data_IF_083586598170
#
_entry.id   IF_083586598170
#
_cell.length_a   1.000
_cell.length_b   1.000
_cell.length_c   1.000
_cell.angle_alpha   90.00
_cell.angle_beta   90.00
_cell.angle_gamma   90.00
#
_symmetry.space_group_name_H-M   'P 1'
#
loop_
_entity.id
_entity.type
_entity.pdbx_description
1 polymer ?
#
# COMPACT_ATOMS: atom_id res chain seq x y z
N UNK A 1 -7.37 14.67 -24.26
CA UNK A 1 -5.99 14.17 -24.11
C UNK A 1 -5.36 13.35 -23.43
N UNK A 2 -4.61 12.32 -24.22
CA UNK A 2 -4.32 11.10 -24.16
C UNK A 2 -3.98 10.04 -23.09
N UNK A 3 -4.61 9.30 -22.42
CA UNK A 3 -3.38 8.79 -21.17
C UNK A 3 -1.90 8.56 -21.74
N UNK A 4 -1.41 8.90 -20.86
CA UNK A 4 0.41 8.80 -21.39
C UNK A 4 1.08 7.54 -20.09
N UNK A 5 0.60 6.50 -19.51
CA UNK A 5 0.80 6.03 -19.02
C UNK A 5 2.39 5.85 -17.82
N UNK A 6 3.12 5.86 -18.97
CA UNK A 6 4.42 6.08 -18.83
C UNK A 6 5.12 6.97 -18.67
N UNK A 7 4.96 7.80 -18.99
CA UNK A 7 5.07 9.57 -18.85
C UNK A 7 4.46 9.85 -17.26
N UNK A 8 2.81 9.37 -17.07
CA UNK A 8 2.40 9.42 -15.46
C UNK A 8 3.50 8.72 -14.48
N UNK A 9 3.54 7.58 -15.06
CA UNK A 9 4.69 6.90 -13.89
C UNK A 9 6.09 7.68 -13.51
N UNK A 10 6.82 8.58 -14.94
CA UNK A 10 8.05 9.25 -14.57
C UNK A 10 8.03 10.47 -13.83
N UNK A 11 7.08 10.66 -13.98
CA UNK A 11 6.21 12.47 -13.39
C UNK A 11 5.95 11.87 -12.23
N UNK A 12 5.56 11.04 -11.33
CA UNK A 12 5.29 10.03 -10.12
C UNK A 12 6.38 9.72 -9.56
N UNK A 13 7.36 9.25 -10.62
CA UNK A 13 8.92 9.06 -10.00
C UNK A 13 9.79 10.10 -9.66
N UNK A 14 9.70 11.28 -10.52
CA UNK A 14 9.82 12.59 -10.56
C UNK A 14 9.78 13.00 -9.32
N UNK A 15 8.57 13.42 -8.90
CA UNK A 15 7.76 13.63 -7.73
C UNK A 15 8.04 12.97 -6.39
N UNK A 16 8.38 12.17 -6.47
CA UNK A 16 8.78 10.89 -5.10
C UNK A 16 10.66 11.30 -4.75
N UNK A 17 11.02 11.49 -5.89
CA UNK A 17 12.43 11.78 -5.51
C UNK A 17 12.61 13.45 -4.79
N UNK A 18 11.35 14.38 -5.24
CA UNK A 18 11.61 15.61 -4.52
C UNK A 18 11.00 15.32 -3.20
N UNK A 19 10.84 14.14 -2.33
CA UNK A 19 10.25 14.07 -0.74
C UNK A 19 11.51 13.57 -0.03
N UNK A 20 12.61 14.44 0.96
CA UNK A 20 13.26 13.87 1.17
C UNK A 20 13.43 13.05 2.50
N UNK A 21 11.88 12.83 2.97
CA UNK A 21 11.96 11.27 3.45
C UNK A 21 11.42 10.04 3.03
N UNK A 22 11.06 10.30 1.81
CA UNK A 22 10.34 8.86 1.02
C UNK A 22 12.25 8.56 0.16
N UNK A 23 12.11 7.39 0.72
CA UNK A 23 13.59 6.25 0.23
C UNK A 23 13.38 6.35 -1.27
N UNK A 24 14.72 6.38 -1.61
CA UNK A 24 14.99 6.16 -2.87
C UNK A 24 14.42 4.94 -3.47
N UNK A 25 14.71 3.90 -2.87
CA UNK A 25 14.25 2.75 -3.43
C UNK A 25 12.72 2.21 -3.44
N UNK A 26 12.27 3.38 -3.81
CA UNK A 26 10.72 2.81 -3.74
C UNK A 26 9.97 2.57 -2.92
N UNK A 27 10.35 1.60 -1.58
CA UNK A 27 10.51 0.99 -0.20
C UNK A 27 10.74 -0.44 -0.46
N UNK A 28 11.17 -0.56 -1.49
CA UNK A 28 12.07 -2.16 -1.47
C UNK A 28 12.65 -2.76 -0.30
N UNK A 29 13.56 -2.07 0.23
CA UNK A 29 14.12 -2.48 1.94
C UNK A 29 12.92 -2.73 2.77
N UNK A 30 11.99 -1.33 2.75
CA UNK A 30 10.81 -1.78 3.57
C UNK A 30 9.37 -2.97 3.62
N UNK A 31 9.75 -3.21 2.09
CA UNK A 31 8.80 -4.88 1.65
C UNK A 31 9.79 -5.86 2.39
N UNK A 32 11.10 -6.24 1.81
CA UNK A 32 11.48 -7.13 2.39
C UNK A 32 11.95 -7.26 4.27
N UNK A 33 12.01 -6.15 4.85
CA UNK A 33 11.66 -6.22 6.01
C UNK A 33 10.49 -6.72 6.60
N UNK A 34 9.24 -6.46 5.67
CA UNK A 34 8.15 -6.59 6.07
C UNK A 34 7.70 -7.80 6.08
N UNK A 35 8.04 -8.54 4.67
CA UNK A 35 8.16 -10.08 4.40
C UNK A 35 8.63 -10.78 5.56
N UNK A 36 9.62 -10.72 6.38
CA UNK A 36 10.90 -11.25 7.54
C UNK A 36 10.11 -10.99 8.47
N UNK A 37 9.27 -10.40 8.60
CA UNK A 37 8.55 -10.20 10.30
C UNK A 37 6.87 -10.57 10.17
N UNK A 38 6.34 -11.10 9.03
CA UNK A 38 4.95 -11.54 8.75
C UNK A 38 4.36 -12.71 8.62
N UNK A 39 4.59 -13.39 9.28
CA UNK A 39 4.38 -14.79 9.08
C UNK A 39 2.78 -15.05 9.72
N UNK A 40 1.63 -14.37 9.77
CA UNK A 40 0.44 -14.35 10.34
C UNK A 40 -0.02 -14.63 11.57
N UNK A 41 0.21 -14.98 12.34
CA UNK A 41 0.63 -15.10 13.76
C UNK A 41 0.64 -13.65 14.56
N UNK A 42 0.99 -12.40 14.21
CA UNK A 42 0.85 -11.40 14.58
C UNK A 42 0.60 -10.86 16.00
N UNK A 43 2.25 -11.53 16.48
CA UNK A 43 2.32 -11.28 17.98
C UNK A 43 2.46 -10.39 18.30
N UNK A 44 3.05 -9.60 19.81
CA UNK A 44 2.87 -8.55 20.76
C UNK A 44 4.27 -8.28 19.93
N UNK A 45 4.98 -8.88 19.35
CA UNK A 45 6.40 -8.57 19.21
C UNK A 45 6.32 -7.94 17.42
N UNK A 46 5.78 -8.58 17.24
CA UNK A 46 5.12 -7.96 15.65
C UNK A 46 4.63 -7.16 15.92
N UNK A 47 3.59 -6.79 16.84
CA UNK A 47 2.75 -5.27 16.46
C UNK A 47 3.63 -4.44 17.22
N UNK A 48 4.74 -4.84 17.84
CA UNK A 48 5.18 -3.47 18.51
C UNK A 48 6.57 -2.77 16.97
N UNK A 49 6.79 -4.07 16.48
CA UNK A 49 7.43 -3.52 15.19
C UNK A 49 6.47 -2.75 14.36
N UNK A 50 5.65 -3.41 13.43
CA UNK A 50 4.47 -2.50 12.91
C UNK A 50 3.96 -1.58 13.21
N UNK A 51 3.73 -0.96 14.68
CA UNK A 51 3.04 0.01 14.85
C UNK A 51 4.19 1.05 14.41
N UNK A 52 5.48 0.92 15.33
CA UNK A 52 6.60 2.19 15.02
C UNK A 52 6.54 2.81 13.86
N UNK A 53 6.49 1.12 12.97
CA UNK A 53 6.49 1.42 11.17
C UNK A 53 5.40 2.59 10.48
N UNK A 54 3.90 2.37 11.26
CA UNK A 54 2.62 2.79 11.39
C UNK A 54 2.70 4.17 11.97
N UNK A 55 3.54 4.47 12.49
CA UNK A 55 3.72 5.97 13.15
C UNK A 55 4.59 6.81 12.23
N UNK A 56 5.75 6.11 11.87
CA UNK A 56 6.80 6.64 11.30
C UNK A 56 6.00 7.26 10.03
N UNK A 57 4.96 6.40 9.34
CA UNK A 57 4.15 6.66 8.00
C UNK A 57 3.08 7.40 8.69
N UNK A 58 2.73 7.88 9.65
CA UNK A 58 1.79 8.70 10.19
C UNK A 58 0.59 8.50 10.55
N UNK A 59 0.18 7.52 10.10
CA UNK A 59 -0.62 6.38 10.06
C UNK A 59 -1.41 6.53 11.64
N UNK A 60 -0.80 6.46 12.35
CA UNK A 60 -1.67 6.55 14.06
C UNK A 60 -1.63 7.79 14.36
N UNK A 61 -1.55 8.84 13.57
CA UNK A 61 -1.77 10.36 14.44
C UNK A 61 -3.53 10.51 14.83
N UNK A 62 -3.25 10.88 15.77
CA UNK A 62 -4.66 11.17 16.36
C UNK A 62 -5.15 10.43 17.63
N UNK A 63 -4.39 9.22 17.29
CA UNK A 63 -4.64 8.01 18.58
C UNK A 63 -3.88 8.14 19.82
N UNK A 64 -4.01 7.66 20.71
CA UNK A 64 -3.16 7.35 21.72
C UNK A 64 -2.70 6.24 21.37
N UNK A 65 -1.10 5.47 22.03
CA UNK A 65 -0.49 4.58 21.85
C UNK A 65 -1.25 3.26 22.46
N UNK A 66 -1.41 3.79 23.81
CA UNK A 66 -1.67 2.58 24.59
C UNK A 66 -3.54 1.96 24.27
N UNK A 67 -3.79 3.05 23.61
CA UNK A 67 -5.86 2.62 22.95
C UNK A 67 -5.30 1.68 21.98
N UNK A 68 -4.68 2.15 20.97
CA UNK A 68 -4.09 1.22 19.63
C UNK A 68 -3.53 -0.19 20.58
N UNK A 69 -2.83 -0.55 21.09
CA UNK A 69 -2.45 -1.82 22.18
C UNK A 69 -3.29 -2.45 22.23
N UNK A 70 -4.12 -1.68 23.50
CA UNK A 70 -5.59 -2.74 23.69
C UNK A 70 -6.04 -3.04 22.48
N UNK A 71 -6.64 -2.15 21.71
CA UNK A 71 -7.29 -2.47 20.95
C UNK A 71 -6.92 -3.33 20.08
N UNK A 72 -5.17 -3.27 19.77
CA UNK A 72 -4.82 -4.72 18.36
C UNK A 72 -5.17 -5.88 19.25
N UNK A 73 -4.71 -5.76 20.81
CA UNK A 73 -4.73 -7.23 21.34
C UNK A 73 -6.34 -7.43 21.50
N UNK A 74 -7.38 -6.59 21.85
CA UNK A 74 -9.02 -7.25 21.78
C UNK A 74 -9.04 -7.73 20.15
N UNK A 75 -8.57 -7.34 19.62
CA UNK A 75 -8.55 -8.10 17.84
C UNK A 75 -7.37 -8.90 17.17
N UNK A 76 -6.98 -8.91 17.88
CA UNK A 76 -5.09 -9.76 17.28
C UNK A 76 -6.00 -11.96 17.06
N UNK A 77 -6.77 -12.05 17.69
CA UNK A 77 -7.75 -13.43 17.31
C UNK A 77 -7.76 -13.28 16.07
N UNK A 78 -9.26 -12.20 15.68
CA UNK A 78 -10.06 -12.29 14.40
C UNK A 78 -8.81 -11.63 13.39
N UNK A 79 -7.94 -11.12 13.47
CA UNK A 79 -6.65 -10.45 12.47
C UNK A 79 -6.08 -12.49 12.31
N UNK A 80 -5.54 -12.95 12.78
CA UNK A 80 -4.70 -14.30 12.68
C UNK A 80 -5.98 -15.26 11.60
N UNK A 81 -7.29 -15.07 12.02
CA UNK A 81 -8.35 -15.76 11.44
C UNK A 81 -8.72 -15.53 10.17
N UNK A 82 -8.27 -13.84 9.79
CA UNK A 82 -8.74 -13.30 8.50
C UNK A 82 -7.73 -13.35 8.01
N UNK A 83 -6.42 -13.48 8.55
CA UNK A 83 -5.11 -13.89 7.49
C UNK A 83 -5.00 -15.24 7.05
N UNK A 84 -5.95 -16.35 8.09
CA UNK A 84 -5.69 -17.18 7.48
C UNK A 84 -6.48 -17.89 6.22
N UNK A 85 -7.88 -17.26 6.83
CA UNK A 85 -9.16 -17.75 5.88
C UNK A 85 -8.89 -16.68 4.65
N UNK A 86 -8.73 -15.92 4.50
CA UNK A 86 -9.26 -14.67 3.41
C UNK A 86 -7.80 -14.25 3.15
N UNK A 87 -6.70 -13.84 3.42
CA UNK A 87 -5.60 -12.71 2.73
C UNK A 87 -4.17 -14.03 2.53
N UNK A 88 -4.12 -15.37 3.37
CA UNK A 88 -2.82 -16.32 3.04
C UNK A 88 -3.66 -16.73 1.78
N UNK A 89 -4.69 -17.26 1.24
CA UNK A 89 -4.58 -17.90 -0.27
C UNK A 89 -4.81 -17.18 -1.05
N UNK A 90 -4.76 -15.82 -1.22
CA UNK A 90 -4.90 -14.58 -2.22
C UNK A 90 -3.48 -14.14 -2.81
N UNK A 91 -2.27 -14.87 -1.70
CA UNK A 91 -1.00 -14.09 -1.63
C UNK A 91 -0.48 -14.40 -2.67
N UNK A 92 -0.92 -15.54 -3.61
CA UNK A 92 -0.18 -16.45 -4.78
C UNK A 92 -0.25 -14.50 -5.72
N UNK A 93 -1.24 -13.89 -5.66
CA UNK A 93 -1.40 -12.93 -6.73
C UNK A 93 -1.48 -11.73 -6.07
N UNK A 94 -1.85 -10.67 -6.97
CA UNK A 94 -1.81 -9.15 -6.39
C UNK A 94 -3.54 -8.41 -6.27
N UNK A 95 -3.77 -7.68 -6.03
CA UNK A 95 -4.73 -6.49 -6.35
C UNK A 95 -6.20 -6.92 -7.29
N UNK A 96 -5.55 -7.17 -8.88
CA UNK A 96 -6.06 -7.89 -10.23
C UNK A 96 -6.54 -8.89 -9.83
N UNK A 97 -6.66 -9.75 -8.68
CA UNK A 97 -6.50 -11.25 -9.27
C UNK A 97 -7.95 -11.15 -7.59
N UNK A 98 -8.37 -10.26 -6.56
CA UNK A 98 -8.92 -10.20 -5.85
C UNK A 98 -10.23 -9.16 -6.06
N UNK A 99 -11.47 -9.29 -5.61
CA UNK A 99 -12.15 -8.25 -5.46
C UNK A 99 -12.23 -7.28 -4.04
N UNK A 100 -13.29 -6.24 -4.17
CA UNK A 100 -13.10 -5.45 -2.65
C UNK A 100 -13.78 -6.65 -1.84
N UNK A 101 -14.74 -7.02 -1.85
CA UNK A 101 -15.81 -7.72 -1.10
C UNK A 101 -15.19 -9.31 -0.70
N UNK A 102 -14.32 -9.55 -1.71
CA UNK A 102 -13.50 -11.18 -0.95
C UNK A 102 -12.41 -10.67 0.00
N UNK A 103 -12.03 -9.29 -0.32
CA UNK A 103 -10.48 -8.97 0.93
C UNK A 103 -11.06 -7.63 2.04
N UNK A 104 -12.07 -7.01 2.17
CA UNK A 104 -12.48 -5.87 2.79
C UNK A 104 -12.26 -6.49 4.06
N UNK A 105 -12.71 -7.92 4.89
CA UNK A 105 -12.53 -8.04 6.18
C UNK A 105 -11.54 -7.17 7.32
N UNK A 106 -9.77 -7.38 6.22
CA UNK A 106 -8.73 -7.14 6.36
C UNK A 106 -8.83 -5.66 7.49
N UNK A 107 -9.28 -4.58 6.05
CA UNK A 107 -9.36 -2.96 6.84
C UNK A 107 -10.28 -2.79 7.39
N UNK A 108 -11.36 -3.73 7.27
CA UNK A 108 -12.33 -3.62 7.86
C UNK A 108 -12.19 -3.61 9.45
N UNK A 109 -11.57 -4.81 9.80
CA UNK A 109 -10.84 -5.45 11.04
C UNK A 109 -9.94 -4.18 11.74
N UNK A 110 -9.41 -3.39 10.69
CA UNK A 110 -8.24 -2.65 10.71
C UNK A 110 -8.56 -1.14 11.37
N UNK A 111 -10.37 -0.47 11.04
CA UNK A 111 -10.86 0.45 11.64
C UNK A 111 -11.33 0.08 13.11
N UNK A 112 -11.17 -1.28 13.21
CA UNK A 112 -11.91 -1.42 14.91
C UNK A 112 -10.62 -0.92 15.93
N UNK A 113 -9.11 -1.59 14.98
CA UNK A 113 -8.46 -0.91 15.83
C UNK A 113 -7.61 0.08 15.89
N UNK A 114 -7.99 1.36 14.87
CA UNK A 114 -8.03 2.85 15.18
C UNK A 114 -9.19 3.24 14.76
N UNK A 115 -10.09 3.18 15.75
CA UNK A 115 -11.45 4.10 15.21
C UNK A 115 -10.95 5.74 14.72
N UNK A 116 -11.72 6.07 13.86
CA UNK A 116 -11.64 7.78 13.50
C UNK A 116 -12.55 8.72 13.11
N UNK A 117 -12.74 9.56 13.75
CA UNK A 117 -13.65 11.03 13.72
C UNK A 117 -13.59 10.75 11.96
N UNK A 118 -14.58 10.56 11.48
CA UNK A 118 -15.03 10.92 10.06
C UNK A 118 -14.26 9.74 9.24
N UNK A 119 -14.27 8.57 9.34
CA UNK A 119 -13.97 7.32 8.96
C UNK A 119 -12.83 7.42 7.89
N UNK A 120 -11.74 8.11 8.11
CA UNK A 120 -10.39 7.80 7.49
C UNK A 120 -9.72 6.73 7.24
N UNK A 121 -9.84 6.39 5.66
CA UNK A 121 -9.21 4.80 5.44
C UNK A 121 -7.79 5.03 5.49
N UNK A 122 -6.92 5.68 6.13
CA UNK A 122 -5.63 6.18 6.36
C UNK A 122 -5.03 5.23 6.96
N UNK A 123 -5.19 4.85 7.93
CA UNK A 123 -4.63 3.42 9.17
C UNK A 123 -5.34 2.64 8.48
N UNK A 124 -6.32 2.09 8.02
CA UNK A 124 -6.88 0.84 7.71
C UNK A 124 -6.13 0.52 6.40
N UNK A 125 -5.65 1.36 5.34
CA UNK A 125 -5.00 1.03 3.95
C UNK A 125 -3.89 0.67 4.30
N UNK A 126 -3.00 1.36 5.42
CA UNK A 126 -1.37 0.90 5.65
C UNK A 126 -1.23 0.25 6.71
N UNK A 127 -2.14 -0.35 7.44
CA UNK A 127 -2.23 -1.95 8.19
C UNK A 127 -2.41 -2.71 7.62
N UNK A 128 -3.20 -2.54 6.67
CA UNK A 128 -3.86 -4.08 5.13
C UNK A 128 -2.24 -4.11 4.36
N UNK A 129 -1.35 -2.94 3.43
CA UNK A 129 -0.82 -2.87 3.05
C UNK A 129 0.51 -3.56 3.91
N UNK A 130 0.72 -2.92 5.05
CA UNK A 130 2.01 -3.63 5.83
C UNK A 130 1.79 -5.39 5.87
N UNK A 131 0.32 -5.87 5.74
CA UNK A 131 0.26 -6.98 6.29
C UNK A 131 0.04 -7.97 4.67
N UNK A 132 -0.49 -7.46 3.78
CA UNK A 132 -0.34 -7.85 2.44
C UNK A 132 -0.33 -7.25 1.35
N UNK A 133 0.37 -6.49 1.14
CA UNK A 133 1.25 -5.25 -0.15
C UNK A 133 0.88 -5.68 -0.85
N UNK A 134 0.69 -6.32 -2.01
CA UNK A 134 0.37 -6.72 -3.07
C UNK A 134 -1.18 -6.45 -3.11
N UNK A 135 -2.42 -6.83 -2.31
CA UNK A 135 -3.60 -7.12 -2.60
C UNK A 135 -4.09 -5.21 -2.11
N UNK A 136 -3.46 -4.75 -1.04
CA UNK A 136 -4.17 -3.11 -0.64
C UNK A 136 -2.94 -2.20 -1.03
N UNK A 137 -3.84 -1.27 -1.65
CA UNK A 137 -3.17 0.21 -2.23
C UNK A 137 -3.15 0.95 -1.08
N UNK A 138 -1.92 1.64 -0.80
CA UNK A 138 -2.16 2.74 0.37
C UNK A 138 -2.75 3.97 0.01
N UNK A 139 -3.35 3.96 0.94
CA UNK A 139 -4.63 5.72 0.77
C UNK A 139 -3.70 6.42 1.32
N UNK A 140 -2.28 7.99 0.75
CA UNK A 140 -2.15 9.14 1.25
C UNK A 140 -2.60 10.05 0.59
N UNK A 141 -3.35 11.06 1.05
CA UNK A 141 -3.96 12.22 0.82
C UNK A 141 -2.86 13.34 0.44
N UNK A 142 -1.75 13.10 1.20
CA UNK A 142 -0.26 13.77 0.74
C UNK A 142 -0.24 13.87 -0.83
N UNK A 143 0.07 12.68 -1.07
CA UNK A 143 0.24 12.33 -2.78
C UNK A 143 -0.86 12.10 -3.53
N UNK A 144 -2.20 12.19 -3.18
CA UNK A 144 -3.48 11.82 -3.62
C UNK A 144 -4.24 12.91 -3.46
N UNK A 145 -4.79 14.28 -3.59
CA UNK A 145 -4.93 14.97 -3.08
C UNK A 145 -7.12 14.75 -3.82
N UNK A 146 -7.30 14.03 -3.18
CA UNK A 146 -9.06 14.30 -3.41
C UNK A 146 -9.54 13.16 -3.69
N UNK A 147 -10.97 13.12 -4.02
CA UNK A 147 -11.83 11.92 -5.05
C UNK A 147 -12.59 11.04 -3.95
N UNK A 148 -11.55 10.13 -3.00
CA UNK A 148 -12.79 8.97 -2.92
C UNK A 148 -13.46 8.75 -1.54
N UNK A 149 -14.39 8.86 -1.26
CA UNK A 149 -14.96 8.74 -0.22
C UNK A 149 -14.88 7.83 0.49
N UNK A 150 -14.45 6.75 0.41
CA UNK A 150 -14.15 5.02 1.16
C UNK A 150 -13.18 4.63 0.70
N UNK A 151 -12.79 3.65 1.44
CA UNK A 151 -11.24 2.91 1.01
C UNK A 151 -11.59 2.22 -0.32
N UNK A 152 -12.66 1.34 0.15
CA UNK A 152 -13.23 0.35 -1.59
C UNK A 152 -13.00 1.37 -2.57
N UNK A 153 -13.82 2.37 -2.88
CA UNK A 153 -13.83 3.11 -3.88
C UNK A 153 -12.65 3.31 -4.24
N UNK A 154 -11.11 3.89 -3.47
CA UNK A 154 -9.83 3.72 -3.82
C UNK A 154 -9.54 2.32 -4.47
N UNK A 155 -9.83 1.65 -3.88
CA UNK A 155 -9.24 0.13 -3.99
C UNK A 155 -9.70 -0.20 -5.09
N UNK A 156 -10.65 -0.05 -5.61
CA UNK A 156 -11.51 -0.41 -7.48
C UNK A 156 -11.04 0.26 -8.05
N UNK A 157 -10.75 2.21 -7.72
CA UNK A 157 -9.55 2.98 -9.03
C UNK A 157 -8.67 2.48 -8.85
N UNK A 158 -7.75 1.68 -8.65
CA UNK A 158 -6.54 1.64 -8.45
C UNK A 158 -6.43 0.03 -9.19
N UNK A 159 -7.49 -0.83 -9.21
CA UNK A 159 -7.54 -1.57 -9.60
C UNK A 159 -8.11 -1.40 -11.25
N UNK A 160 -8.93 -0.71 -11.27
CA UNK A 160 -9.39 -0.06 -12.69
C UNK A 160 -8.39 0.53 -13.84
N UNK A 161 -7.91 1.45 -12.68
CA UNK A 161 -6.79 2.06 -13.63
C UNK A 161 -5.69 0.83 -14.07
N UNK A 162 -5.23 0.31 -13.54
CA UNK A 162 -4.81 -0.67 -13.84
C UNK A 162 -5.00 -1.80 -15.36
N UNK A 163 -6.23 -1.89 -14.97
CA UNK A 163 -6.93 -2.87 -15.89
C UNK A 163 -7.36 -2.02 -17.00
N UNK A 164 -7.29 -1.02 -17.18
CA UNK A 164 -7.55 -0.02 -18.37
C UNK A 164 -6.36 0.27 -19.05
N UNK A 165 -5.22 0.10 -18.65
CA UNK A 165 -3.78 0.32 -19.53
C UNK A 165 -3.92 -1.34 -20.09
N UNK A 166 -3.18 -0.32 -21.48
CA UNK A 166 -2.79 -1.45 -22.56
C UNK A 166 -1.94 -2.29 -22.41
N UNK A 167 -1.80 -3.58 -22.69
CA UNK A 167 -0.59 -4.88 -22.21
C UNK A 167 0.37 -4.26 -22.21
N UNK A 168 0.76 -3.60 -23.54
CA UNK A 168 2.47 -3.33 -23.80
C UNK A 168 2.76 -2.21 -22.79
N UNK A 169 1.85 -1.40 -22.01
CA UNK A 169 2.23 -0.07 -21.03
C UNK A 169 2.31 -0.87 -19.76
N UNK A 170 0.99 -1.55 -19.69
CA UNK A 170 1.72 -2.45 -18.56
C UNK A 170 3.28 -3.21 -18.48
N UNK A 171 3.60 -4.17 -19.35
CA UNK A 171 5.06 -4.68 -19.38
C UNK A 171 5.89 -3.57 -19.32
N UNK A 172 6.04 -2.65 -19.72
CA UNK A 172 6.72 -1.23 -20.01
C UNK A 172 7.05 -0.87 -18.91
N UNK A 173 5.88 -0.50 -18.01
CA UNK A 173 5.38 -0.13 -16.43
C UNK A 173 6.38 -1.41 -15.55
N UNK A 174 5.89 -2.67 -16.13
CA UNK A 174 6.81 -3.47 -14.92
C UNK A 174 8.22 -3.34 -15.08
N UNK A 175 8.62 -3.50 -16.28
CA UNK A 175 10.05 -3.56 -16.62
C UNK A 175 10.54 -2.30 -15.80
N UNK A 176 10.29 -1.64 -16.55
CA UNK A 176 10.32 -0.11 -15.52
C UNK A 176 10.94 0.32 -14.27
N UNK A 177 9.81 -0.32 -13.30
CA UNK A 177 10.29 -0.28 -12.22
C UNK A 177 11.45 -1.28 -11.43
N UNK A 178 11.03 -2.23 -12.02
CA UNK A 178 11.89 -3.45 -11.72
C UNK A 178 13.37 -2.84 -11.82
N UNK A 179 13.66 -2.28 -13.02
CA UNK A 179 15.55 -1.39 -13.29
C UNK A 179 15.21 -0.16 -12.53
N UNK A 180 14.46 0.49 -12.12
CA UNK A 180 14.31 1.63 -11.53
C UNK A 180 14.45 1.16 -9.82
N UNK A 181 14.21 0.45 -9.27
CA UNK A 181 14.46 -0.24 -8.06
C UNK A 181 16.00 -0.96 -7.77
N UNK A 182 16.73 -1.30 -9.22
CA UNK A 182 17.24 -2.25 -9.22
C UNK A 182 18.78 -1.38 -8.90
N UNK A 183 18.39 -0.04 -10.41
CA UNK A 183 19.85 0.70 -9.75
C UNK A 183 20.04 1.95 -9.14
N UNK A 184 18.44 2.05 -8.14
CA UNK A 184 18.78 2.77 -6.64
C UNK A 184 19.03 1.89 -5.78
N UNK A 185 19.00 0.74 -5.34
CA UNK A 185 18.94 0.00 -4.34
C UNK A 185 20.15 -0.42 -4.38
N UNK A 186 20.79 -0.79 -5.85
CA UNK A 186 22.09 -2.12 -5.82
C UNK A 186 21.16 -3.26 -5.92
N UNK A 187 20.48 -3.69 -5.72
CA UNK A 187 19.43 -5.28 -5.35
C UNK A 187 18.42 -5.21 -6.52
N UNK A 188 18.18 -6.72 -6.28
CA UNK A 188 16.31 -6.92 -7.05
C UNK A 188 15.36 -6.31 -6.01
N UNK A 189 14.51 -6.47 -6.87
CA UNK A 189 13.24 -6.21 -6.70
C UNK A 189 13.04 -7.41 -5.51
N UNK A 190 12.28 -7.09 -4.59
CA UNK A 190 11.96 -8.37 -3.73
C UNK A 190 10.83 -9.11 -4.08
N UNK A 191 10.32 -10.80 -4.29
CA UNK A 191 9.60 -11.24 -4.54
C UNK A 191 7.46 -10.91 -4.55
N UNK A 192 7.69 -10.50 -3.19
CA UNK A 192 6.08 -9.93 -2.74
C UNK A 192 5.99 -8.53 -2.99
N UNK A 193 7.41 -7.36 -3.70
CA UNK A 193 6.79 -6.09 -4.07
C UNK A 193 5.64 -6.02 -4.49
N UNK A 194 5.01 -4.57 -3.92
CA UNK A 194 3.42 -4.39 -4.59
C UNK A 194 3.40 -3.51 -5.38
N UNK A 195 3.82 -4.81 -6.84
CA UNK A 195 4.22 -4.01 -8.45
C UNK A 195 3.10 -2.86 -8.93
N UNK A 196 1.97 -3.84 -9.01
CA UNK A 196 0.73 -3.28 -9.46
C UNK A 196 0.09 -1.89 -8.36
N UNK A 197 0.26 -1.80 -7.54
CA UNK A 197 -0.30 -1.20 -6.42
C UNK A 197 1.08 0.16 -6.07
N UNK A 198 2.28 0.00 -6.48
CA UNK A 198 3.14 1.30 -6.29
C UNK A 198 3.19 1.97 -7.80
N UNK A 199 3.04 1.15 -9.13
CA UNK A 199 3.21 1.82 -10.35
C UNK A 199 1.94 2.45 -10.07
N UNK A 200 0.25 2.09 -9.93
CA UNK A 200 -0.84 2.63 -9.96
C UNK A 200 -0.45 3.79 -9.38
N UNK A 201 0.14 3.87 -8.29
CA UNK A 201 0.64 4.82 -6.65
C UNK A 201 1.34 6.03 -7.47
N UNK A 202 2.56 5.48 -8.15
CA UNK A 202 3.32 6.54 -9.16
C UNK A 202 2.51 6.89 -10.22
N UNK A 203 1.67 6.49 -10.72
CA UNK A 203 1.06 7.68 -11.87
C UNK A 203 -0.02 8.55 -11.59
N UNK A 204 -0.98 7.98 -10.71
CA UNK A 204 -1.80 8.67 -10.20
C UNK A 204 -1.39 10.21 -9.08
N UNK A 205 0.17 9.94 -8.97
CA UNK A 205 0.85 10.95 -8.15
C UNK A 205 1.34 11.80 -9.23
N UNK A 206 2.00 11.64 -10.95
CA UNK A 206 2.36 11.94 -11.88
C UNK A 206 1.18 12.63 -12.66
N UNK A 207 0.05 12.06 -12.85
CA UNK A 207 -1.24 12.72 -13.26
C UNK A 207 -1.66 13.97 -12.32
N UNK A 208 -1.20 14.00 -10.77
CA UNK A 208 -1.44 15.37 -10.39
C UNK A 208 -0.26 16.34 -10.36
N UNK A 209 1.08 16.01 -9.84
CA UNK A 209 2.08 16.15 -10.02
C UNK A 209 2.97 16.92 -11.41
N UNK A 210 2.10 16.74 -12.86
CA UNK A 210 3.06 16.98 -13.83
C UNK A 210 4.52 18.03 -13.77
N UNK A 211 5.11 17.38 -14.18
CA UNK A 211 6.78 18.27 -13.80
C UNK A 211 6.20 19.42 -15.21
N UNK A 212 6.63 20.48 -14.92
CA UNK A 212 6.54 21.79 -16.03
C UNK A 212 8.03 21.10 -17.08
N UNK A 213 7.67 20.53 -18.07
CA UNK A 213 8.42 20.19 -19.16
C UNK A 213 9.20 21.93 -19.71
#
# INVERSE_FOLDING_TARGET
MDADPLREFDDGVAFWATRPKWPADLHNRFYADQQAITDGAFTSTWWNVTRRKLYDWRATRGARLADLDRLFHQHQGNLVTIWQTVIQPQLSGDITSVTWDEVRALPDLARLIKPTRGNSAVFPSKLAHFIAPPLFPVFDKTALPGGHNDYGSYFNHVKDTWNSTDRSDQQALRARLALLIESRSGRPMVSGYPVVNKIVELRLIGQHHRSAS
#
